data_IF_822302710332
#
_entry.id   IF_822302710332
#
_cell.length_a   1.000
_cell.length_b   1.000
_cell.length_c   1.000
_cell.angle_alpha   90.00
_cell.angle_beta   90.00
_cell.angle_gamma   90.00
#
_symmetry.space_group_name_H-M   'P 1'
#
loop_
_entity.id
_entity.type
_entity.pdbx_description
1 polymer ?
#
# COMPACT_ATOMS: atom_id res chain seq x y z
N UNK A 1 -14.25 0.87 2.51
CA UNK A 1 -14.28 -0.50 1.81
C UNK A 1 -13.55 -0.36 0.67
N UNK A 2 -12.18 -1.14 0.60
CA UNK A 2 -11.21 -0.70 -0.37
C UNK A 2 -11.74 -1.34 -1.75
N UNK A 3 -11.71 -1.17 -3.35
CA UNK A 3 -12.32 -1.90 -4.42
C UNK A 3 -11.06 -2.41 -5.12
N UNK A 4 -11.43 -3.28 -5.63
CA UNK A 4 -10.32 -4.33 -6.43
C UNK A 4 -9.77 -3.62 -7.57
N UNK A 5 -9.88 -2.02 -7.86
CA UNK A 5 -9.79 -1.08 -8.49
C UNK A 5 -8.30 -0.31 -7.79
N UNK A 6 -8.83 -0.29 -6.82
CA UNK A 6 -7.61 0.10 -5.70
C UNK A 6 -6.84 -0.47 -5.72
N UNK A 7 -6.82 -2.35 -5.32
CA UNK A 7 -5.71 -2.63 -5.11
C UNK A 7 -4.93 -3.43 -6.23
N UNK A 8 -5.61 -3.14 -7.60
CA UNK A 8 -4.54 -2.99 -8.67
C UNK A 8 -3.68 -1.95 -8.57
N UNK A 9 -3.98 -0.82 -8.37
CA UNK A 9 -3.52 0.08 -8.75
C UNK A 9 -2.33 0.42 -7.47
N UNK A 10 -2.63 -0.04 -6.48
CA UNK A 10 -1.60 -0.15 -5.28
C UNK A 10 -0.78 -1.03 -5.85
N UNK A 11 -0.81 -1.68 -5.97
CA UNK A 11 0.10 -3.11 -6.64
C UNK A 11 0.96 -2.59 -7.60
N UNK A 12 0.75 -1.87 -8.75
CA UNK A 12 1.32 -1.46 -9.72
C UNK A 12 1.70 -0.20 -9.23
N UNK A 13 1.69 0.59 -8.22
CA UNK A 13 2.75 1.26 -7.39
C UNK A 13 3.77 0.97 -7.24
N UNK A 14 3.60 -0.28 -6.34
CA UNK A 14 4.40 -0.95 -5.13
C UNK A 14 5.45 -2.01 -6.52
N UNK A 15 4.94 -1.86 -7.99
CA UNK A 15 5.61 -3.15 -8.77
C UNK A 15 5.42 -4.54 -8.04
N UNK A 16 4.05 -4.87 -7.35
CA UNK A 16 3.92 -6.14 -6.80
C UNK A 16 3.46 -7.29 -7.93
N UNK A 17 3.53 -8.29 -8.14
CA UNK A 17 2.72 -9.54 -8.51
C UNK A 17 1.64 -9.62 -7.85
N UNK A 18 0.19 -10.49 -8.30
CA UNK A 18 -0.60 -11.16 -7.73
C UNK A 18 0.34 -12.21 -6.24
N UNK A 19 0.80 -12.54 -6.76
CA UNK A 19 1.76 -13.54 -6.33
C UNK A 19 1.81 -13.17 -5.06
N UNK A 20 3.16 -11.90 -5.46
CA UNK A 20 3.67 -11.09 -4.14
C UNK A 20 2.79 -10.91 -3.14
N UNK A 21 1.53 -9.97 -3.56
CA UNK A 21 0.41 -9.12 -2.93
C UNK A 21 -0.43 -10.35 -1.88
N UNK A 22 -0.41 -12.03 -2.61
CA UNK A 22 -1.57 -12.82 -1.81
C UNK A 22 -0.25 -13.43 -0.69
N UNK A 23 0.79 -13.65 -0.98
CA UNK A 23 1.65 -13.94 -0.04
C UNK A 23 2.21 -13.09 0.92
N UNK A 24 2.01 -11.61 0.84
CA UNK A 24 2.46 -10.29 1.41
C UNK A 24 1.28 -10.27 2.52
N UNK A 25 0.06 -10.52 2.17
CA UNK A 25 -0.97 -10.65 2.79
C UNK A 25 -1.92 -11.67 3.29
N UNK A 26 -0.77 -13.36 3.37
CA UNK A 26 -1.34 -14.03 3.47
C UNK A 26 -2.64 -14.54 3.25
N UNK A 27 -3.10 -14.35 1.78
CA UNK A 27 -4.38 -15.01 1.57
C UNK A 27 -4.03 -15.66 0.36
N UNK A 28 -4.87 -16.84 0.31
CA UNK A 28 -5.05 -17.56 -1.16
C UNK A 28 -5.35 -16.59 -2.43
N UNK A 29 -4.83 -17.39 -3.48
CA UNK A 29 -4.29 -16.42 -4.94
C UNK A 29 -5.78 -16.11 -5.44
N UNK A 30 -6.40 -17.07 -5.33
CA UNK A 30 -7.37 -17.66 -5.76
C UNK A 30 -8.95 -16.38 -5.33
N UNK A 31 -8.45 -15.83 -4.28
CA UNK A 31 -9.26 -15.18 -3.51
C UNK A 31 -8.72 -13.61 -3.80
N UNK A 32 -7.56 -13.06 -4.03
CA UNK A 32 -7.23 -11.83 -4.40
C UNK A 32 -7.55 -12.22 -5.82
N UNK A 33 -7.24 -12.97 -6.44
CA UNK A 33 -8.01 -12.91 -7.89
C UNK A 33 -9.28 -12.38 -8.02
N UNK A 34 -10.29 -13.01 -7.18
CA UNK A 34 -11.80 -12.61 -6.72
C UNK A 34 -11.66 -10.76 -6.65
N UNK A 35 -11.15 -10.82 -5.55
CA UNK A 35 -11.04 -9.22 -4.96
C UNK A 35 -10.27 -8.51 -6.15
N UNK A 36 -9.38 -8.60 -6.86
CA UNK A 36 -9.57 -7.49 -8.47
C UNK A 36 -10.35 -7.50 -9.31
N UNK A 37 -11.13 -8.48 -8.96
CA UNK A 37 -12.40 -9.16 -10.36
C UNK A 37 -12.97 -8.19 -10.47
N UNK A 38 -13.08 -7.54 -12.03
CA UNK A 38 -14.41 -6.29 -11.88
C UNK A 38 -15.99 -6.77 -11.47
N UNK A 39 -16.02 -7.79 -11.80
CA UNK A 39 -17.61 -8.23 -11.07
C UNK A 39 -17.63 -8.48 -10.12
N UNK A 40 -17.00 -7.66 -9.46
CA UNK A 40 -17.07 -7.46 -7.69
C UNK A 40 -17.86 -9.15 -6.72
N UNK A 41 -16.84 -10.10 -7.25
CA UNK A 41 -17.19 -11.23 -6.50
C UNK A 41 -17.52 -10.61 -5.04
N UNK A 42 -18.01 -10.56 -4.64
CA UNK A 42 -18.31 -10.85 -2.57
C UNK A 42 -16.79 -11.15 -2.22
N UNK A 43 -15.98 -10.67 -1.77
CA UNK A 43 -14.92 -11.72 -0.96
C UNK A 43 -15.24 -11.09 0.20
N UNK A 44 -14.70 -12.46 1.46
CA UNK A 44 -14.75 -12.62 3.11
C UNK A 44 -14.31 -10.90 3.50
N UNK A 45 -14.74 -10.03 4.43
CA UNK A 45 -14.69 -9.08 4.52
C UNK A 45 -12.50 -8.98 5.67
N UNK A 46 -12.58 -10.51 5.89
CA UNK A 46 -11.02 -10.93 6.50
C UNK A 46 -10.26 -11.09 5.65
N UNK A 47 -10.70 -11.20 4.33
CA UNK A 47 -9.51 -11.39 2.84
C UNK A 47 -9.27 -9.72 2.87
N UNK A 48 -10.84 -8.80 2.64
CA UNK A 48 -10.03 -7.66 1.98
C UNK A 48 -9.52 -6.98 3.41
N UNK A 49 -9.72 -7.04 4.50
CA UNK A 49 -8.94 -6.13 5.38
C UNK A 49 -7.20 -6.57 5.33
N UNK A 50 -7.29 -7.94 5.61
CA UNK A 50 -5.97 -8.96 5.29
C UNK A 50 -4.89 -7.93 3.83
N UNK A 51 -5.68 -7.86 3.06
CA UNK A 51 -4.98 -7.01 1.40
C UNK A 51 -5.12 -5.63 1.70
N UNK A 52 -5.97 -5.55 2.52
CA UNK A 52 -5.88 -3.56 2.80
C UNK A 52 -4.35 -3.90 3.91
N UNK A 53 -4.24 -4.04 4.93
CA UNK A 53 -3.27 -4.20 6.07
C UNK A 53 -1.67 -4.05 5.35
N UNK A 54 -1.69 -5.61 4.28
CA UNK A 54 -0.52 -5.60 3.92
C UNK A 54 -0.11 -4.59 2.24
N UNK A 55 -0.87 -3.68 2.13
CA UNK A 55 -0.94 -2.26 1.27
C UNK A 55 -0.28 -1.22 2.12
N UNK A 56 -0.82 -1.61 2.98
CA UNK A 56 -0.86 0.00 4.35
C UNK A 56 0.47 -0.28 4.90
N UNK A 57 0.97 -1.46 4.95
CA UNK A 57 2.53 -1.70 5.59
C UNK A 57 3.40 -1.43 4.78
N UNK A 58 3.36 -1.34 3.30
CA UNK A 58 3.69 -1.06 2.57
C UNK A 58 4.11 0.27 1.70
N UNK A 59 3.41 1.18 2.84
CA UNK A 59 3.33 2.48 2.28
C UNK A 59 2.62 2.77 1.82
N UNK A 60 1.49 2.15 1.32
CA UNK A 60 0.29 2.65 0.48
C UNK A 60 -1.03 3.20 1.17
N UNK A 61 -1.24 4.26 1.13
CA UNK A 61 -2.13 5.25 1.52
C UNK A 61 -3.92 5.11 0.95
N UNK A 62 -5.12 4.77 1.00
CA UNK A 62 -6.27 4.19 0.31
C UNK A 62 -7.00 5.74 0.97
N UNK A 63 -7.13 6.44 -0.37
CA UNK A 63 -8.11 7.34 -0.21
C UNK A 63 -9.48 7.69 -0.55
N UNK A 64 -10.37 7.85 -0.25
CA UNK A 64 -11.99 7.85 -0.35
C UNK A 64 -12.33 9.74 0.21
N UNK A 65 -12.76 10.34 -1.03
CA UNK A 65 -13.18 11.88 -0.99
C UNK A 65 -14.66 11.69 -1.28
N UNK A 66 -14.68 13.00 -1.24
CA UNK A 66 -16.18 13.29 -2.41
C UNK A 66 -15.64 13.51 -4.01
N UNK A 67 -14.45 13.55 -4.62
CA UNK A 67 -14.41 13.63 -5.68
C UNK A 67 -13.96 12.03 -6.13
N UNK A 68 -14.32 11.46 -5.34
CA UNK A 68 -14.05 9.85 -5.88
C UNK A 68 -12.31 9.03 -4.55
N UNK A 69 -12.36 7.88 -5.55
CA UNK A 69 -11.39 6.71 -4.54
C UNK A 69 -10.12 6.95 -5.50
N UNK A 70 -8.95 6.96 -4.27
CA UNK A 70 -7.59 6.71 -4.64
C UNK A 70 -6.54 6.13 -4.09
N UNK A 71 -5.12 6.15 -4.95
CA UNK A 71 -4.33 5.35 -3.83
C UNK A 71 -2.83 5.89 -3.91
N UNK A 72 -2.51 6.39 -2.85
CA UNK A 72 -0.96 7.19 -2.76
C UNK A 72 -0.02 6.06 -2.34
N UNK A 73 1.18 6.40 -2.88
CA UNK A 73 2.28 5.75 -2.39
C UNK A 73 2.54 7.06 -1.18
N UNK A 74 2.95 6.98 -0.23
CA UNK A 74 4.07 7.68 0.78
C UNK A 74 5.29 7.18 0.49
N UNK A 75 6.12 8.68 0.61
CA UNK A 75 7.49 8.76 0.18
C UNK A 75 8.01 9.07 1.79
N UNK A 76 8.89 8.47 2.34
CA UNK A 76 9.78 8.67 3.31
C UNK A 76 9.88 10.22 3.52
N UNK A 77 9.40 11.21 3.40
CA UNK A 77 9.78 12.37 4.02
C UNK A 77 9.59 13.12 5.22
N UNK A 78 10.63 12.35 5.81
CA UNK A 78 11.07 12.87 6.97
C UNK A 78 12.16 12.56 7.80
N UNK A 79 12.48 10.95 7.53
CA UNK A 79 13.24 10.68 8.58
C UNK A 79 14.82 10.82 8.22
N UNK A 80 15.23 10.86 7.06
CA UNK A 80 16.51 10.71 6.56
C UNK A 80 17.46 12.60 6.74
N UNK A 81 16.40 13.52 6.57
CA UNK A 81 16.74 14.91 6.65
C UNK A 81 16.69 15.34 7.96
N UNK A 82 16.24 14.95 9.07
CA UNK A 82 16.34 14.98 10.24
C UNK A 82 17.97 14.51 10.85
N UNK A 83 18.11 13.45 10.16
CA UNK A 83 19.29 12.66 10.52
C UNK A 83 20.56 13.52 9.96
N UNK A 84 20.36 14.00 8.84
CA UNK A 84 21.50 14.51 8.02
C UNK A 84 21.82 16.32 8.53
N UNK A 85 20.44 17.20 8.88
CA UNK A 85 20.82 17.91 9.89
C UNK A 85 21.52 18.35 11.18
N UNK A 86 21.30 16.72 12.00
CA UNK A 86 22.32 16.33 12.65
C UNK A 86 23.77 16.13 12.53
N UNK A 87 23.85 15.18 11.34
CA UNK A 87 25.72 15.20 11.02
C UNK A 87 26.58 15.93 10.66
N UNK A 88 25.54 17.10 9.87
CA UNK A 88 26.11 18.30 9.13
C UNK A 88 26.11 19.07 10.39
N UNK A 89 25.93 19.55 11.40
CA UNK A 89 26.51 20.52 13.12
C UNK A 89 27.27 19.89 13.76
N UNK A 90 27.62 18.31 13.81
CA UNK A 90 28.40 17.64 14.56
C UNK A 90 29.84 17.92 13.92
N UNK A 91 30.09 18.55 12.31
CA UNK A 91 31.49 18.55 11.82
C UNK A 91 32.11 19.87 11.30
N UNK A 92 31.49 20.65 12.83
CA UNK A 92 32.64 22.41 12.67
C UNK A 92 32.79 22.75 14.30
N UNK A 93 33.69 21.83 14.01
CA UNK A 93 35.10 22.47 14.86
C UNK A 93 35.82 23.52 13.57
N UNK A 94 35.99 24.54 14.61
CA UNK A 94 37.61 25.58 13.85
C UNK A 94 38.46 25.10 13.25
#
# INVERSE_FOLDING_TARGET
MITGRQVRAARALLNWTQEMLAEKALVALTALKRLESERGLGVHEGTTDQVRRALEAAAILFIESGQGRGVMFLHETSGNEARQARVRRVRSPT
#
